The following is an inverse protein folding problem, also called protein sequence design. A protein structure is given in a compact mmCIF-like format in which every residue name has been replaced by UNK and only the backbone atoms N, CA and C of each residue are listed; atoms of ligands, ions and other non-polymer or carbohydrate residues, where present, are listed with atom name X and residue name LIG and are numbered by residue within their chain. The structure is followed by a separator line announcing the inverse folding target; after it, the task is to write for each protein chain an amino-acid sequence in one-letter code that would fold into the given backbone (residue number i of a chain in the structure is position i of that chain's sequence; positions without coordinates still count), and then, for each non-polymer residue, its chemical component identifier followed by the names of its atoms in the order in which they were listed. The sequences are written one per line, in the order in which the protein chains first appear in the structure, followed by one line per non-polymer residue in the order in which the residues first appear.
data_IF_645036400324
#
_entry.id   IF_645036400324
#
_cell.length_a   1.000
_cell.length_b   1.000
_cell.length_c   1.000
_cell.angle_alpha   90.00
_cell.angle_beta   90.00
_cell.angle_gamma   90.00
#
_symmetry.space_group_name_H-M   'P 1'
#
loop_
_entity.id
_entity.type
_entity.pdbx_description
1 polymer ?
#
# COMPACT_ATOMS: atom_id res chain seq x y z
N UNK A 1 -6.65 21.13 -6.30
CA UNK A 1 -6.12 20.26 -6.83
C UNK A 1 -6.41 18.81 -6.14
N UNK A 2 -6.62 17.95 -6.72
CA UNK A 2 -7.20 16.49 -6.74
C UNK A 2 -6.23 15.64 -7.70
N UNK A 3 -5.70 14.52 -6.55
CA UNK A 3 -4.94 13.64 -7.65
C UNK A 3 -6.20 12.53 -8.35
N UNK A 4 -6.17 12.09 -9.55
CA UNK A 4 -7.00 11.80 -10.08
C UNK A 4 -6.04 9.98 -9.98
N UNK A 5 -7.60 9.24 -9.30
CA UNK A 5 -7.27 7.83 -9.03
C UNK A 5 -8.21 7.12 -10.10
N UNK A 6 -9.47 7.26 -10.90
CA UNK A 6 -9.59 6.98 -12.02
C UNK A 6 -9.41 5.74 -12.90
N UNK A 7 -7.87 5.98 -12.40
CA UNK A 7 -7.06 4.77 -13.11
C UNK A 7 -6.29 4.14 -12.71
N UNK A 8 -6.14 4.04 -11.10
CA UNK A 8 -5.29 3.66 -10.26
C UNK A 8 -4.42 4.13 -8.96
N UNK A 9 -4.08 3.69 -8.22
CA UNK A 9 -3.55 3.94 -6.95
C UNK A 9 -2.25 2.72 -6.68
N UNK A 10 -1.32 3.86 -6.17
CA UNK A 10 -0.24 2.53 -5.60
C UNK A 10 0.45 3.26 -4.32
N UNK A 11 0.24 2.09 -3.73
CA UNK A 11 0.81 1.99 -2.30
C UNK A 11 2.17 1.37 -1.85
N UNK A 12 2.93 1.26 -3.00
CA UNK A 12 3.82 0.50 -2.73
C UNK A 12 5.19 1.47 -2.16
N UNK A 13 5.94 1.16 -1.27
CA UNK A 13 7.25 1.77 -1.01
C UNK A 13 8.10 1.69 -0.90
N UNK A 14 9.18 2.06 -1.12
CA UNK A 14 10.45 1.36 -1.21
C UNK A 14 11.14 0.96 -0.01
N UNK A 15 12.35 0.56 0.48
CA UNK A 15 12.33 -0.73 1.40
C UNK A 15 11.32 -1.25 2.44
N UNK A 16 10.23 -1.22 2.15
CA UNK A 16 9.07 -2.31 2.44
C UNK A 16 9.05 -3.34 2.59
N UNK A 17 8.56 -4.32 3.82
CA UNK A 17 9.09 -5.64 4.21
C UNK A 17 7.74 -6.35 4.48
N UNK A 18 7.31 -7.52 4.26
CA UNK A 18 6.41 -8.39 4.58
C UNK A 18 5.74 -8.11 5.65
N UNK A 19 7.06 -8.48 6.54
CA UNK A 19 6.59 -8.52 8.19
C UNK A 19 7.16 -7.14 8.75
N UNK A 20 6.55 -6.50 9.84
CA UNK A 20 7.07 -5.22 10.00
C UNK A 20 8.18 -5.52 11.07
N UNK A 21 9.14 -4.79 10.57
CA UNK A 21 10.80 -4.67 11.06
C UNK A 21 10.21 -4.12 12.66
N UNK A 22 10.99 -4.76 13.66
CA UNK A 22 11.28 -3.79 15.25
C UNK A 22 12.15 -3.04 15.01
N UNK A 23 12.44 -2.07 14.38
CA UNK A 23 13.29 -0.95 13.79
C UNK A 23 12.51 0.39 13.09
N UNK A 24 13.10 1.37 13.18
CA UNK A 24 13.48 2.72 12.74
C UNK A 24 13.88 2.46 11.21
N UNK A 25 13.18 3.40 10.62
CA UNK A 25 13.45 3.67 9.25
C UNK A 25 15.05 4.65 9.20
N UNK A 26 15.07 5.16 10.16
CA UNK A 26 16.32 5.71 11.02
C UNK A 26 17.70 4.99 11.22
N UNK A 27 17.40 3.68 11.73
CA UNK A 27 18.24 2.98 12.03
C UNK A 27 18.81 2.03 11.07
N UNK A 28 17.96 1.56 10.55
CA UNK A 28 18.38 -0.11 9.11
C UNK A 28 17.69 0.83 7.63
N UNK A 29 17.03 1.53 7.34
CA UNK A 29 16.68 2.12 5.97
C UNK A 29 15.08 1.28 5.55
N UNK A 30 14.76 0.28 6.77
CA UNK A 30 13.50 -0.34 6.34
C UNK A 30 12.34 0.43 6.48
N UNK A 31 11.50 0.64 5.62
CA UNK A 31 10.58 1.65 5.91
C UNK A 31 8.73 0.90 6.83
N UNK A 32 8.27 1.85 7.38
CA UNK A 32 7.24 0.66 8.41
C UNK A 32 5.98 0.55 7.45
N UNK A 33 6.11 0.86 6.12
CA UNK A 33 4.47 0.52 5.93
C UNK A 33 5.13 -1.00 4.81
N UNK A 34 5.15 -1.95 5.77
CA UNK A 34 4.91 -3.10 5.36
C UNK A 34 3.61 -3.88 4.89
N UNK A 35 3.92 -4.94 4.23
CA UNK A 35 2.56 -5.51 3.59
C UNK A 35 1.41 -5.03 3.97
N UNK A 36 1.50 -5.68 5.20
CA UNK A 36 -0.30 -5.56 5.53
C UNK A 36 -0.53 -4.10 6.17
N UNK A 37 0.36 -3.09 6.29
CA UNK A 37 0.24 -1.71 6.26
C UNK A 37 -0.12 -0.88 4.74
N UNK A 38 0.61 -1.10 3.61
CA UNK A 38 0.16 -1.67 2.27
C UNK A 38 -1.27 -1.53 1.95
N UNK A 39 -2.09 -2.98 2.48
CA UNK A 39 -2.90 -3.76 2.41
C UNK A 39 -4.19 -3.12 2.90
N UNK A 40 -4.08 -2.48 4.27
CA UNK A 40 -4.68 -1.59 4.97
C UNK A 40 -5.14 -0.39 4.29
N UNK A 41 -4.16 0.18 4.08
CA UNK A 41 -4.09 1.86 2.95
C UNK A 41 -5.18 1.83 1.89
N UNK A 42 -4.65 0.66 1.36
CA UNK A 42 -5.70 -0.12 -0.02
C UNK A 42 -7.10 -0.11 0.07
N UNK A 43 -7.38 -0.63 1.68
CA UNK A 43 -8.97 -1.25 2.14
C UNK A 43 -9.39 -0.10 2.35
N UNK A 44 -8.94 0.58 3.49
CA UNK A 44 -9.25 2.24 3.46
C UNK A 44 -9.82 2.85 2.18
N UNK A 45 -8.90 3.26 1.24
CA UNK A 45 -9.02 3.76 0.06
C UNK A 45 -10.02 3.27 -1.11
N UNK A 46 -10.17 1.99 -0.83
CA UNK A 46 -11.67 0.60 -1.45
C UNK A 46 -12.69 1.65 -1.00
N UNK A 47 -13.14 1.42 0.73
CA UNK A 47 -14.27 1.93 1.47
C UNK A 47 -14.53 3.20 1.04
N UNK A 48 -13.24 4.28 1.23
CA UNK A 48 -13.67 5.78 1.16
C UNK A 48 -14.25 5.75 -0.05
N UNK A 49 -13.73 5.75 -0.91
CA UNK A 49 -14.27 5.38 -2.74
C UNK A 49 -15.77 4.91 -2.83
N UNK A 50 -15.63 3.78 -2.42
CA UNK A 50 -17.52 4.00 -2.36
C UNK A 50 -18.13 4.60 -1.28
N UNK A 51 -17.80 5.33 -0.54
CA UNK A 51 -18.06 5.80 0.61
C UNK A 51 -18.82 7.51 -0.65
N UNK A 52 -17.60 7.69 -0.99
CA UNK A 52 -17.90 9.70 -1.54
C UNK A 52 -18.48 9.22 -3.39
N UNK A 53 -18.72 8.15 -3.67
CA UNK A 53 -19.63 7.54 -4.65
C UNK A 53 -21.08 7.65 -3.80
N UNK A 54 -21.12 7.15 -2.95
CA UNK A 54 -22.33 6.98 -2.20
C UNK A 54 -23.14 8.22 -1.72
N UNK A 55 -22.21 9.24 -1.25
CA UNK A 55 -22.58 10.48 -0.75
C UNK A 55 -22.40 11.68 -1.94
N UNK A 56 -21.85 11.21 -3.30
CA UNK A 56 -22.43 11.89 -3.69
C UNK A 56 -21.05 13.23 -3.39
N UNK A 57 -20.00 13.33 -3.11
CA UNK A 57 -18.87 14.22 -3.05
C UNK A 57 -18.42 14.57 -4.33
N UNK A 58 -18.01 15.80 -3.95
CA UNK A 58 -17.37 16.80 -5.04
C UNK A 58 -16.74 16.13 -5.88
N UNK A 59 -15.53 15.27 -5.68
CA UNK A 59 -14.45 14.43 -6.25
C UNK A 59 -14.47 13.28 -6.08
N UNK A 60 -15.98 12.61 -5.93
CA UNK A 60 -16.03 10.97 -6.63
C UNK A 60 -15.83 10.68 -8.23
N UNK A 61 -15.88 11.60 -8.90
CA UNK A 61 -15.58 11.28 -10.47
C UNK A 61 -14.24 11.09 -10.95
N UNK A 62 -13.07 11.77 -9.45
CA UNK A 62 -11.96 11.30 -9.81
C UNK A 62 -11.28 10.14 -8.94
N UNK A 63 -12.38 9.20 -8.30
CA UNK A 63 -12.09 8.29 -7.97
C UNK A 63 -12.71 6.86 -8.69
N UNK A 64 -12.06 5.34 -8.44
CA UNK A 64 -12.72 4.40 -8.68
C UNK A 64 -13.90 4.28 -8.82
N UNK A 65 -14.54 3.83 -9.54
CA UNK A 65 -15.89 3.09 -9.63
C UNK A 65 -15.65 1.76 -9.16
N UNK A 66 -17.12 1.02 -8.06
CA UNK A 66 -16.79 -0.27 -7.46
C UNK A 66 -16.29 -1.45 -8.52
N UNK A 67 -16.99 -1.63 -9.96
CA UNK A 67 -16.19 -2.60 -10.63
C UNK A 67 -15.31 -2.77 -10.96
N UNK A 68 -14.46 -1.59 -11.08
CA UNK A 68 -13.17 -1.78 -11.14
C UNK A 68 -12.34 -2.07 -10.02
N UNK A 69 -12.99 -2.15 -8.63
CA UNK A 69 -12.22 -3.10 -7.88
C UNK A 69 -11.85 -4.65 -8.09
N UNK A 70 -12.81 -5.12 -8.63
CA UNK A 70 -13.27 -6.46 -8.99
C UNK A 70 -12.37 -6.72 -10.44
N UNK A 71 -11.68 -5.78 -11.12
CA UNK A 71 -11.22 -6.20 -12.65
C UNK A 71 -9.93 -4.94 -12.83
N UNK A 72 -9.92 -4.74 -11.92
CA UNK A 72 -8.34 -4.16 -11.83
C UNK A 72 -7.09 -5.35 -11.68
N UNK A 73 -5.90 -4.86 -12.49
CA UNK A 73 -5.03 -5.71 -12.06
C UNK A 73 -4.39 -5.33 -10.49
N UNK A 74 -3.54 -6.76 -9.94
CA UNK A 74 -2.96 -6.15 -8.94
C UNK A 74 -1.63 -6.64 -8.64
N UNK A 75 -0.61 -6.10 -8.66
CA UNK A 75 0.64 -5.95 -8.56
C UNK A 75 1.02 -5.82 -7.44
N UNK A 76 2.17 -7.53 -6.72
CA UNK A 76 2.46 -7.51 -5.54
C UNK A 76 4.12 -7.35 -6.20
N UNK A 77 5.14 -7.06 -5.63
CA UNK A 77 6.93 -6.92 -5.74
C UNK A 77 6.82 -6.38 -4.24
N UNK A 78 7.69 -7.57 -3.41
CA UNK A 78 7.86 -7.39 -2.02
C UNK A 78 8.23 -8.69 -1.71
N UNK A 79 9.05 -8.85 -0.42
CA UNK A 79 9.58 -9.86 0.47
C UNK A 79 11.21 -10.21 0.23
N UNK A 80 11.84 -8.86 -0.70
CA UNK A 80 13.33 -8.97 -1.27
C UNK A 80 13.87 -8.68 -0.08
N UNK A 81 13.51 -7.37 0.13
CA UNK A 81 14.09 -6.23 1.26
C UNK A 81 13.71 -7.56 3.14
N UNK A 82 12.80 -8.67 2.78
CA UNK A 82 12.64 -9.21 4.18
C UNK A 82 13.91 -10.28 4.54
N UNK A 83 14.81 -10.57 2.90
CA UNK A 83 15.86 -11.74 3.15
C UNK A 83 16.84 -10.64 3.74
N UNK A 84 16.88 -9.78 3.19
CA UNK A 84 18.02 -8.93 3.60
C UNK A 84 18.16 -8.29 4.83
N UNK A 85 16.90 -8.03 5.62
CA UNK A 85 16.50 -7.50 6.76
C UNK A 85 16.89 -9.16 7.98
N UNK A 86 16.51 -9.83 7.23
CA UNK A 86 17.33 -11.55 7.85
C UNK A 86 18.92 -11.53 7.99
N UNK A 87 19.51 -10.85 7.01
CA UNK A 87 21.13 -10.75 6.78
C UNK A 87 21.33 -9.77 7.77
N UNK A 88 20.93 -8.71 7.62
CA UNK A 88 21.73 -7.60 8.61
C UNK A 88 21.13 -7.73 10.36
N UNK A 89 20.34 -8.60 10.65
CA UNK A 89 19.96 -8.42 11.87
C UNK A 89 20.71 -9.71 12.30
N UNK A 90 21.48 -10.56 11.67
CA UNK A 90 22.24 -11.77 11.91
C UNK A 90 21.33 -12.86 12.24
N UNK A 91 20.19 -12.82 11.57
CA UNK A 91 19.09 -14.07 11.53
C UNK A 91 19.57 -15.33 10.63
N UNK A 92 20.55 -15.57 10.48
CA UNK A 92 21.19 -16.51 9.42
C UNK A 92 21.33 -17.80 10.47
N UNK A 93 20.64 -18.96 9.66
CA UNK A 93 21.27 -20.14 10.27
C UNK A 93 23.02 -20.43 9.60
#
# INVERSE_FOLDING_TARGET
MGTNFSHGANFATAGSTILRQNTTFFQTGYNPFSLDVQFHQFEQFKIRSLLAHTKGAIFKDLLPLEKYFSQALYTFDIGQNDLTSGYVNNLTT
#
